data_IF_238043355063
#
_entry.id   IF_238043355063
#
_cell.length_a   1.000
_cell.length_b   1.000
_cell.length_c   1.000
_cell.angle_alpha   90.00
_cell.angle_beta   90.00
_cell.angle_gamma   90.00
#
_symmetry.space_group_name_H-M   'P 1'
#
loop_
_entity.id
_entity.type
_entity.pdbx_description
1 polymer ?
#
# COMPACT_ATOMS: atom_id res chain seq x y z
N UNK A 1 50.69 20.20 -43.79
CA UNK A 1 49.72 19.46 -43.37
C UNK A 1 49.77 18.06 -43.88
N UNK A 2 50.16 17.13 -42.96
CA UNK A 2 50.69 16.25 -42.86
C UNK A 2 49.50 14.86 -42.51
N UNK A 3 48.53 14.36 -42.19
CA UNK A 3 47.89 13.23 -42.02
C UNK A 3 48.24 11.80 -42.45
N UNK A 4 49.01 11.03 -41.97
CA UNK A 4 49.02 10.05 -42.04
C UNK A 4 48.86 8.98 -41.07
N UNK A 5 47.52 8.07 -40.84
CA UNK A 5 46.93 6.47 -40.10
C UNK A 5 48.21 6.00 -39.46
N UNK A 6 47.64 5.91 -38.28
CA UNK A 6 47.51 3.92 -37.96
C UNK A 6 48.41 3.56 -36.52
N UNK A 7 47.84 2.62 -35.58
CA UNK A 7 48.54 1.64 -35.17
C UNK A 7 49.25 2.07 -33.84
N UNK A 8 48.47 1.43 -32.64
CA UNK A 8 48.09 0.35 -32.61
C UNK A 8 48.42 -0.51 -31.01
N UNK A 9 47.98 -0.80 -30.28
CA UNK A 9 48.34 -1.57 -28.88
C UNK A 9 46.96 -1.49 -27.95
N UNK A 10 46.13 -2.30 -28.43
CA UNK A 10 46.37 -3.46 -27.04
C UNK A 10 46.12 -3.60 -25.65
N UNK A 11 44.93 -3.61 -24.94
CA UNK A 11 44.66 -4.39 -23.93
C UNK A 11 43.52 -5.10 -23.38
N UNK A 12 43.49 -6.21 -22.67
CA UNK A 12 43.36 -7.63 -22.81
C UNK A 12 41.72 -7.55 -22.37
N UNK A 13 40.97 -8.45 -22.41
CA UNK A 13 40.01 -8.86 -21.60
C UNK A 13 39.63 -10.42 -21.87
N UNK A 14 39.91 -11.45 -21.31
CA UNK A 14 39.71 -12.32 -21.07
C UNK A 14 38.52 -12.62 -20.68
N UNK A 15 37.33 -13.10 -20.83
CA UNK A 15 36.03 -13.26 -20.60
C UNK A 15 35.64 -15.15 -20.65
N UNK A 16 36.73 -15.87 -19.91
CA UNK A 16 36.00 -16.88 -19.96
C UNK A 16 34.65 -17.43 -19.45
N UNK A 17 33.41 -17.83 -20.25
CA UNK A 17 32.65 -19.04 -19.79
C UNK A 17 31.47 -18.55 -18.50
N UNK A 18 30.36 -17.96 -18.74
CA UNK A 18 29.42 -18.62 -18.21
C UNK A 18 27.86 -18.12 -18.82
N UNK A 19 28.15 -19.75 -19.56
CA UNK A 19 27.48 -20.04 -20.12
C UNK A 19 25.73 -20.18 -19.27
N UNK A 20 24.95 -19.31 -18.97
CA UNK A 20 23.94 -18.91 -18.82
C UNK A 20 22.93 -19.22 -19.58
N UNK A 21 22.30 -19.90 -19.55
CA UNK A 21 20.99 -20.54 -20.40
C UNK A 21 20.11 -20.36 -19.40
N UNK A 22 19.49 -19.04 -19.31
CA UNK A 22 18.00 -19.10 -18.72
C UNK A 22 16.98 -19.84 -19.58
N UNK A 23 16.85 -20.77 -18.81
CA UNK A 23 15.78 -21.20 -18.93
C UNK A 23 14.30 -20.52 -18.69
N UNK A 24 13.18 -20.35 -19.74
CA UNK A 24 12.32 -19.04 -19.83
C UNK A 24 11.58 -19.95 -18.88
N UNK A 25 11.57 -19.28 -17.50
CA UNK A 25 9.93 -19.31 -16.45
C UNK A 25 8.90 -19.01 -17.61
N UNK A 26 8.13 -19.87 -17.71
CA UNK A 26 7.19 -19.26 -18.76
C UNK A 26 6.13 -18.23 -17.71
N UNK A 27 6.79 -16.99 -18.44
CA UNK A 27 6.15 -15.56 -17.58
C UNK A 27 4.57 -15.47 -18.95
N UNK A 28 3.71 -16.06 -16.96
CA UNK A 28 2.10 -16.19 -17.49
C UNK A 28 1.86 -14.42 -17.39
N UNK A 29 1.46 -13.71 -18.71
CA UNK A 29 0.81 -12.50 -18.77
C UNK A 29 -0.48 -12.63 -18.78
N UNK A 30 -1.16 -12.32 -17.38
CA UNK A 30 -2.30 -12.23 -16.77
C UNK A 30 -2.83 -10.29 -17.67
N UNK A 31 -3.97 -10.14 -17.74
CA UNK A 31 -4.49 -8.77 -17.97
C UNK A 31 -4.77 -8.42 -17.23
N UNK A 32 -4.05 -6.88 -16.44
CA UNK A 32 -4.22 -6.27 -15.33
C UNK A 32 -5.80 -6.06 -15.15
N UNK A 33 -6.45 -5.75 -13.71
CA UNK A 33 -7.80 -6.07 -13.68
C UNK A 33 -7.96 -4.34 -14.31
N UNK A 34 -8.81 -4.45 -14.70
CA UNK A 34 -9.59 -2.73 -15.08
C UNK A 34 -10.10 -1.77 -13.62
N UNK A 35 -10.29 -0.72 -13.47
CA UNK A 35 -10.81 0.34 -12.48
C UNK A 35 -11.88 -0.28 -12.18
N UNK A 36 -12.73 -0.88 -12.45
CA UNK A 36 -14.24 -1.44 -12.09
C UNK A 36 -13.69 -2.62 -10.82
N UNK A 37 -13.06 -3.55 -11.58
CA UNK A 37 -12.33 -5.06 -11.19
C UNK A 37 -12.10 -4.57 -10.27
N UNK A 38 -11.03 -3.69 -10.01
CA UNK A 38 -10.06 -3.20 -8.67
C UNK A 38 -10.72 -3.02 -7.56
N UNK A 39 -11.77 -1.82 -7.83
CA UNK A 39 -12.74 -1.44 -6.56
C UNK A 39 -13.37 -2.58 -6.09
N UNK A 40 -14.02 -3.55 -6.93
CA UNK A 40 -14.94 -4.71 -5.98
C UNK A 40 -13.36 -5.75 -5.66
N UNK A 41 -12.38 -6.14 -5.86
CA UNK A 41 -11.20 -7.02 -5.59
C UNK A 41 -10.88 -6.14 -3.97
N UNK A 42 -10.90 -4.53 -4.16
CA UNK A 42 -10.57 -3.93 -2.76
C UNK A 42 -11.31 -4.03 -1.75
N UNK A 43 -12.45 -4.18 -2.22
CA UNK A 43 -13.45 -4.14 -0.75
C UNK A 43 -13.93 -5.51 -0.42
N UNK A 44 -14.09 -6.30 -1.51
CA UNK A 44 -13.69 -8.01 -0.65
C UNK A 44 -12.19 -8.10 -0.34
N UNK A 45 -11.16 -7.44 -0.47
CA UNK A 45 -10.23 -7.51 0.25
C UNK A 45 -9.92 -7.32 1.87
N UNK A 46 -10.84 -6.30 1.77
CA UNK A 46 -10.70 -5.82 3.21
C UNK A 46 -12.39 -6.72 3.87
N UNK A 47 -13.66 -6.79 3.13
CA UNK A 47 -14.27 -7.46 3.67
C UNK A 47 -13.69 -9.42 4.45
N UNK A 48 -12.70 -9.57 3.41
CA UNK A 48 -12.23 -11.01 3.91
C UNK A 48 -11.18 -11.25 5.27
N UNK A 49 -10.82 -9.48 5.13
CA UNK A 49 -10.10 -9.48 6.82
C UNK A 49 -10.69 -9.01 7.53
N UNK A 50 -11.99 -9.21 7.74
CA UNK A 50 -13.05 -8.80 8.63
C UNK A 50 -12.40 -7.69 9.98
N UNK A 51 -11.78 -6.97 9.60
CA UNK A 51 -11.01 -5.71 10.26
C UNK A 51 -10.60 -4.82 9.52
N UNK A 52 -10.32 -3.53 9.85
CA UNK A 52 -9.62 -2.34 9.24
C UNK A 52 -8.34 -2.91 8.55
N UNK A 53 -7.95 -2.83 7.22
CA UNK A 53 -6.43 -3.23 6.57
C UNK A 53 -5.68 -1.81 6.26
N UNK A 54 -4.64 -1.70 6.63
CA UNK A 54 -3.58 -0.60 6.11
C UNK A 54 -3.55 -0.33 4.63
N UNK A 55 -2.87 0.73 4.47
CA UNK A 55 -2.33 1.02 3.34
C UNK A 55 -1.29 0.42 2.76
N UNK A 56 -0.33 -0.31 3.43
CA UNK A 56 1.26 -1.10 3.80
C UNK A 56 0.74 -2.69 3.11
N UNK A 57 -0.90 -2.89 3.44
CA UNK A 57 -1.14 -3.85 3.33
C UNK A 57 -1.85 -4.36 2.15
N UNK A 58 -2.40 -3.22 1.68
CA UNK A 58 -3.02 -3.10 0.67
C UNK A 58 -2.59 -2.82 -0.56
N UNK A 59 -1.22 -2.30 -0.20
CA UNK A 59 -0.36 -2.12 -1.56
C UNK A 59 0.66 -3.53 -1.56
N UNK A 60 0.85 -3.97 -0.96
CA UNK A 60 1.43 -5.64 -0.65
C UNK A 60 0.35 -6.63 -1.18
N UNK A 61 -1.16 -6.62 -1.29
CA UNK A 61 -1.58 -7.68 -1.82
C UNK A 61 -1.81 -6.85 -3.25
N UNK A 62 -1.68 -5.89 -3.90
CA UNK A 62 -2.58 -4.91 -4.94
C UNK A 62 -1.08 -4.65 -5.82
N UNK A 63 0.23 -5.28 -5.33
CA UNK A 63 1.23 -4.77 -6.72
C UNK A 63 1.42 -5.17 -7.80
N UNK A 64 1.24 -6.50 -7.93
CA UNK A 64 1.13 -7.35 -9.28
C UNK A 64 0.10 -7.34 -10.26
N UNK A 65 -0.80 -6.36 -8.82
CA UNK A 65 -2.40 -6.24 -9.86
C UNK A 65 -2.85 -4.81 -10.22
N UNK A 66 -2.01 -3.93 -9.79
CA UNK A 66 -2.27 -2.36 -9.83
C UNK A 66 -0.81 -1.72 -9.75
N UNK A 67 -0.65 -0.69 -9.86
CA UNK A 67 0.05 0.47 -9.64
C UNK A 67 -0.58 0.91 -8.16
N UNK A 68 0.60 1.61 -7.61
CA UNK A 68 0.34 2.18 -6.06
C UNK A 68 -0.99 3.74 -6.76
N UNK A 69 -0.32 4.40 -7.63
CA UNK A 69 -1.54 5.83 -7.94
C UNK A 69 -2.83 5.38 -8.35
N UNK A 70 -3.12 4.41 -8.96
CA UNK A 70 -4.45 3.56 -9.61
C UNK A 70 -5.16 2.73 -8.32
N UNK A 71 -4.08 2.33 -7.20
CA UNK A 71 -5.01 2.10 -6.08
C UNK A 71 -4.97 2.98 -5.17
N UNK A 72 -4.57 4.34 -4.97
CA UNK A 72 -5.05 5.55 -5.00
C UNK A 72 -5.80 5.74 -4.89
N UNK A 73 -6.64 6.20 -6.64
CA UNK A 73 -7.71 6.80 -7.03
C UNK A 73 -8.81 5.61 -6.68
N UNK A 74 -8.56 4.42 -6.95
CA UNK A 74 -10.03 3.38 -6.18
C UNK A 74 -10.16 3.99 -4.98
N UNK A 75 -9.44 3.90 -3.76
CA UNK A 75 -9.38 4.11 -2.63
C UNK A 75 -10.19 5.34 -2.42
N UNK A 76 -9.64 6.32 -2.94
CA UNK A 76 -10.64 7.94 -3.19
C UNK A 76 -11.74 7.98 -3.66
N UNK A 77 -12.47 7.16 -4.60
CA UNK A 77 -13.45 7.20 -5.22
C UNK A 77 -14.29 6.46 -4.36
N UNK A 78 -14.13 5.14 -3.29
CA UNK A 78 -14.70 4.38 -2.64
C UNK A 78 -14.69 5.14 -1.35
N UNK A 79 -13.90 6.11 -0.94
CA UNK A 79 -14.14 6.79 0.15
C UNK A 79 -15.33 7.92 -0.02
N UNK A 80 -15.05 8.19 -1.23
CA UNK A 80 -15.74 9.55 -1.29
C UNK A 80 -17.44 9.22 -2.10
N UNK A 81 -17.80 7.89 -2.29
CA UNK A 81 -18.76 6.96 -1.90
C UNK A 81 -19.51 6.61 -0.93
N UNK A 82 -19.02 6.62 0.04
CA UNK A 82 -19.33 6.02 0.81
C UNK A 82 -19.02 4.30 1.03
N UNK A 83 -18.46 4.12 0.40
CA UNK A 83 -18.43 2.34 0.06
C UNK A 83 -17.08 1.70 1.06
N UNK A 84 -16.24 2.91 1.40
CA UNK A 84 -15.29 2.30 2.47
C UNK A 84 -14.89 4.05 3.15
N UNK A 85 -14.25 3.69 4.63
CA UNK A 85 -13.80 4.45 5.72
C UNK A 85 -12.70 4.48 5.76
N UNK A 86 -12.25 5.54 5.35
CA UNK A 86 -10.70 6.05 6.03
C UNK A 86 -10.97 5.88 7.45
N UNK A 87 -9.93 5.72 8.47
CA UNK A 87 -9.65 5.33 9.39
C UNK A 87 -8.86 6.59 10.19
N UNK A 88 -8.97 6.61 11.81
CA UNK A 88 -8.47 7.67 12.12
C UNK A 88 -6.51 7.40 12.21
N UNK A 89 -6.20 6.17 12.03
CA UNK A 89 -5.07 5.48 11.65
C UNK A 89 -4.38 5.51 10.44
N UNK A 90 -5.13 5.77 9.32
CA UNK A 90 -5.00 5.79 8.24
C UNK A 90 -5.25 3.93 7.81
N UNK A 91 -5.99 3.41 8.44
CA UNK A 91 -6.44 2.19 7.55
C UNK A 91 -7.86 2.02 7.30
N UNK A 92 -8.39 0.76 6.96
CA UNK A 92 -9.33 1.06 5.58
C UNK A 92 -10.26 0.44 5.77
N UNK A 93 -11.35 0.33 5.96
CA UNK A 93 -12.38 -0.03 6.95
C UNK A 93 -13.80 -0.06 5.97
N UNK A 94 -14.66 -1.12 6.10
CA UNK A 94 -15.97 -1.24 5.25
C UNK A 94 -16.91 -0.94 6.46
N UNK A 95 -18.05 0.20 5.65
CA UNK A 95 -19.15 0.71 6.83
C UNK A 95 -19.32 -0.67 8.10
N UNK A 96 -19.72 -0.41 9.23
CA UNK A 96 -19.83 -1.10 10.06
C UNK A 96 -18.70 -1.61 11.18
N UNK A 97 -17.55 -1.77 10.35
CA UNK A 97 -16.50 -2.32 11.46
C UNK A 97 -15.70 -1.21 11.89
N UNK A 98 -16.12 0.63 11.66
CA UNK A 98 -15.52 1.15 12.65
C UNK A 98 -16.10 1.33 14.08
N UNK A 99 -17.32 0.15 14.59
CA UNK A 99 -18.02 -0.11 15.82
C UNK A 99 -17.15 -0.86 16.44
N UNK A 100 -16.61 -0.43 17.55
CA UNK A 100 -15.09 -0.90 18.78
C UNK A 100 -14.09 -1.10 17.88
N UNK A 101 -13.80 0.05 17.29
CA UNK A 101 -12.35 -0.04 16.54
C UNK A 101 -11.74 0.51 17.32
N UNK A 102 -10.36 0.17 17.69
CA UNK A 102 -9.36 0.93 18.88
C UNK A 102 -8.27 1.25 17.44
N UNK A 103 -7.90 2.34 17.42
CA UNK A 103 -6.51 2.64 16.68
C UNK A 103 -5.19 2.27 17.26
N UNK A 104 -4.72 1.81 16.58
CA UNK A 104 -3.64 1.59 17.20
C UNK A 104 -2.39 2.69 17.43
N UNK A 105 -1.50 2.63 18.97
CA UNK A 105 -1.00 3.50 19.32
C UNK A 105 -0.27 4.24 19.04
N UNK A 106 0.66 3.27 18.12
CA UNK A 106 1.87 3.65 17.50
C UNK A 106 1.52 4.50 16.09
N UNK A 107 0.13 4.79 15.41
CA UNK A 107 0.08 5.29 14.43
C UNK A 107 0.19 6.75 14.16
N UNK A 108 1.33 7.24 13.45
CA UNK A 108 1.25 8.48 13.13
C UNK A 108 -0.30 8.89 12.66
N UNK A 109 -0.28 10.62 12.82
CA UNK A 109 -1.17 11.36 12.12
C UNK A 109 -1.22 11.02 10.61
N UNK A 110 -1.95 10.76 9.69
CA UNK A 110 -2.14 10.07 8.21
C UNK A 110 -2.44 11.54 7.80
N UNK A 111 -2.50 12.03 6.47
CA UNK A 111 -3.01 13.20 5.83
C UNK A 111 -3.96 12.31 4.96
N UNK A 112 -5.41 12.40 5.48
CA UNK A 112 -6.35 11.78 4.59
C UNK A 112 -6.52 11.60 3.57
N UNK A 113 -6.79 10.86 2.88
CA UNK A 113 -7.01 10.38 1.12
C UNK A 113 -8.00 11.37 0.71
N UNK A 114 -9.33 11.33 1.86
CA UNK A 114 -10.24 12.17 1.22
C UNK A 114 -10.56 13.18 2.67
N UNK A 115 -10.11 14.53 2.74
CA UNK A 115 -9.86 15.23 3.64
C UNK A 115 -11.33 15.63 4.12
N UNK A 116 -12.29 15.82 3.17
CA UNK A 116 -13.59 16.34 3.57
C UNK A 116 -14.28 15.32 3.98
N UNK A 117 -14.11 14.10 4.03
CA UNK A 117 -15.06 12.53 4.10
C UNK A 117 -14.19 12.41 6.01
N UNK A 118 -13.17 12.69 5.35
CA UNK A 118 -12.39 11.97 6.90
C UNK A 118 -12.98 13.61 7.92
N UNK A 119 -12.56 14.44 7.74
CA UNK A 119 -13.36 15.60 9.02
C UNK A 119 -14.38 15.81 9.05
N UNK A 120 -15.84 15.44 8.57
CA UNK A 120 -17.19 15.26 8.29
C UNK A 120 -16.99 13.64 9.74
N UNK A 121 -16.80 13.02 9.44
CA UNK A 121 -16.55 11.35 9.78
C UNK A 121 -15.85 12.01 11.23
N UNK A 122 -15.11 11.94 11.52
CA UNK A 122 -14.07 12.24 13.21
C UNK A 122 -13.92 13.36 13.86
N UNK A 123 -14.14 14.70 12.32
CA UNK A 123 -13.53 15.84 13.37
C UNK A 123 -12.43 16.02 13.96
N UNK A 124 -12.77 16.25 15.60
CA UNK A 124 -11.92 16.48 16.49
C UNK A 124 -11.70 15.16 17.57
N UNK A 125 -12.95 14.07 16.95
CA UNK A 125 -12.90 12.79 17.83
C UNK A 125 -11.82 12.08 17.52
N UNK A 126 -11.11 12.37 15.62
CA UNK A 126 -9.81 11.71 15.24
C UNK A 126 -8.80 11.58 16.29
N UNK A 127 -8.78 12.66 17.06
CA UNK A 127 -7.44 12.91 18.23
C UNK A 127 -7.74 12.27 19.43
N UNK A 128 -9.24 12.41 20.01
CA UNK A 128 -9.04 12.11 21.20
C UNK A 128 -9.22 10.23 21.15
N UNK A 129 -9.40 9.97 19.85
CA UNK A 129 -9.40 8.23 19.47
C UNK A 129 -8.35 7.64 19.37
N UNK A 130 -7.40 7.61 18.62
CA UNK A 130 -5.74 8.13 18.48
C UNK A 130 -5.33 7.74 19.75
N UNK A 131 -5.52 8.87 20.82
CA UNK A 131 -4.74 9.41 22.31
C UNK A 131 -5.67 7.58 23.07
N UNK A 132 -6.70 7.49 23.33
CA UNK A 132 -7.26 6.11 23.30
C UNK A 132 -7.02 4.77 23.55
N UNK A 133 -6.11 5.01 21.71
CA UNK A 133 -5.32 3.66 21.68
C UNK A 133 -4.23 3.91 22.49
N UNK A 134 -3.89 4.12 22.38
CA UNK A 134 -2.18 4.92 23.05
C UNK A 134 -2.58 4.71 24.77
N UNK A 135 -3.40 4.61 25.67
CA UNK A 135 -4.08 4.72 26.53
C UNK A 135 -4.28 3.29 27.13
N UNK A 136 -4.67 2.51 26.18
CA UNK A 136 -5.32 0.99 26.39
C UNK A 136 -4.00 0.30 26.28
N UNK A 137 -3.27 0.73 25.24
CA UNK A 137 -1.57 -0.18 24.97
C UNK A 137 -1.07 -0.26 26.51
N UNK A 138 -1.18 1.01 26.53
CA UNK A 138 -0.07 0.95 28.47
C UNK A 138 -0.78 0.52 29.72
N UNK A 139 -2.25 0.34 29.64
CA UNK A 139 -2.90 -0.47 30.91
C UNK A 139 -2.53 -2.28 30.47
N UNK A 140 -2.33 -2.59 29.37
CA UNK A 140 -2.60 -4.03 28.85
C UNK A 140 -0.37 -4.05 29.04
N UNK A 141 0.19 -2.88 28.65
CA UNK A 141 1.89 -3.49 29.00
C UNK A 141 1.88 -3.55 30.53
N UNK A 142 1.13 -2.71 31.24
CA UNK A 142 1.18 -2.94 32.65
C UNK A 142 1.02 -3.82 33.97
N UNK A 143 0.34 -4.88 33.07
CA UNK A 143 -0.91 -5.71 33.17
C UNK A 143 -0.05 -7.45 33.39
N UNK A 144 1.05 -7.46 32.42
CA UNK A 144 1.61 -8.60 32.28
C UNK A 144 3.29 -8.45 32.46
N UNK A 145 3.43 -7.69 33.75
CA UNK A 145 4.71 -7.73 34.13
C UNK A 145 4.77 -8.31 35.34
#
# INVERSE_FOLDING_TARGET
MSERRRRGSEERIEESERNVIYEDEDIVVMRAPDDDELIDLVKKRIAETGRPVSWKELRAYFSGLAGEDRLRKVLVRLIESDEIIEMPDGTFALPGMEKGYIPRSDVKRVRPLAPRKFKARWGSMASRLRRLGTLEERSASTQGS
#
